data_IF_863665409821
#
_entry.id   IF_863665409821
#
_cell.length_a   1.000
_cell.length_b   1.000
_cell.length_c   1.000
_cell.angle_alpha   90.00
_cell.angle_beta   90.00
_cell.angle_gamma   90.00
#
_symmetry.space_group_name_H-M   'P 1'
#
loop_
_entity.id
_entity.type
_entity.pdbx_description
1 polymer ?
#
# COMPACT_ATOMS: atom_id res chain seq x y z
N UNK A 1 -32.14 -48.40 33.18
CA UNK A 1 -30.70 -47.99 32.44
C UNK A 1 -30.86 -46.75 31.95
N UNK A 2 -30.05 -46.31 32.75
CA UNK A 2 -29.82 -44.73 32.00
C UNK A 2 -29.41 -44.62 30.42
N UNK A 3 -30.14 -44.03 29.58
CA UNK A 3 -29.46 -43.69 28.29
C UNK A 3 -28.79 -42.91 28.41
N UNK A 4 -27.17 -43.45 27.31
CA UNK A 4 -26.45 -42.81 27.05
C UNK A 4 -26.64 -41.57 26.10
N UNK A 5 -26.94 -40.60 26.30
CA UNK A 5 -26.86 -39.55 25.39
C UNK A 5 -25.89 -38.65 24.81
N UNK A 6 -25.24 -39.82 24.05
CA UNK A 6 -23.94 -38.83 22.84
C UNK A 6 -24.37 -37.79 22.46
N UNK A 7 -23.90 -36.68 23.12
CA UNK A 7 -23.99 -35.04 22.36
C UNK A 7 -23.14 -35.38 21.25
N UNK A 8 -23.91 -35.05 20.00
CA UNK A 8 -22.69 -34.75 19.00
C UNK A 8 -21.97 -33.68 18.73
N UNK A 9 -20.51 -34.03 18.81
CA UNK A 9 -19.28 -32.82 18.78
C UNK A 9 -19.75 -31.82 17.14
N UNK A 10 -19.96 -30.29 18.16
CA UNK A 10 -20.25 -29.09 17.37
C UNK A 10 -19.21 -28.30 17.91
N UNK A 11 -18.88 -27.45 16.52
CA UNK A 11 -18.37 -26.21 16.31
C UNK A 11 -18.47 -25.13 17.43
N UNK A 12 -17.09 -25.04 18.41
CA UNK A 12 -17.28 -23.99 19.31
C UNK A 12 -17.33 -22.96 18.85
N UNK A 13 -16.92 -22.15 17.76
CA UNK A 13 -17.41 -20.97 17.07
C UNK A 13 -18.52 -20.83 16.07
N UNK A 14 -19.28 -21.68 15.45
CA UNK A 14 -20.85 -21.73 14.80
C UNK A 14 -21.83 -22.22 15.94
N UNK A 15 -21.39 -23.12 16.26
CA UNK A 15 -22.57 -24.09 17.23
C UNK A 15 -23.06 -25.07 16.31
N UNK A 16 -22.81 -25.29 14.99
CA UNK A 16 -22.86 -26.01 13.97
C UNK A 16 -22.59 -28.04 14.43
N UNK A 17 -23.53 -28.69 14.30
CA UNK A 17 -23.34 -30.03 14.66
C UNK A 17 -22.18 -30.90 13.42
N UNK A 18 -21.62 -31.82 13.80
CA UNK A 18 -20.73 -32.83 13.05
C UNK A 18 -21.51 -33.22 11.70
N UNK A 19 -22.87 -33.08 12.01
CA UNK A 19 -23.83 -33.63 10.58
C UNK A 19 -24.09 -32.83 9.94
N UNK A 20 -24.26 -31.15 10.02
CA UNK A 20 -24.51 -30.36 9.35
C UNK A 20 -22.91 -29.33 8.69
N UNK A 21 -21.51 -29.99 8.86
CA UNK A 21 -20.72 -29.70 8.15
C UNK A 21 -19.59 -30.71 7.71
N UNK A 22 -18.65 -29.87 6.35
CA UNK A 22 -18.14 -31.40 5.73
C UNK A 22 -17.01 -32.01 6.52
N UNK A 23 -16.27 -30.83 7.26
CA UNK A 23 -14.86 -31.41 8.31
C UNK A 23 -15.27 -30.62 9.52
N UNK A 24 -15.22 -31.56 10.82
CA UNK A 24 -14.83 -30.87 11.81
C UNK A 24 -13.71 -31.25 12.48
N UNK A 25 -13.00 -30.34 12.70
CA UNK A 25 -11.37 -30.62 13.27
C UNK A 25 -11.49 -30.33 15.08
N UNK A 26 -10.66 -31.22 15.47
CA UNK A 26 -10.39 -31.27 17.34
C UNK A 26 -9.20 -30.43 17.48
N UNK A 27 -9.46 -29.41 17.98
CA UNK A 27 -7.94 -29.26 19.24
C UNK A 27 -7.98 -30.07 20.07
N UNK A 28 -6.40 -29.13 20.30
CA UNK A 28 -5.94 -29.56 22.11
C UNK A 28 -6.48 -30.03 23.07
N UNK A 29 -7.59 -28.52 22.95
CA UNK A 29 -7.69 -28.08 24.02
C UNK A 29 -9.28 -28.72 24.24
N UNK A 30 -9.93 -29.74 23.14
CA UNK A 30 -11.03 -30.12 22.91
C UNK A 30 -11.58 -29.43 22.69
N UNK A 31 -11.45 -28.30 22.08
CA UNK A 31 -12.32 -27.83 21.31
C UNK A 31 -12.79 -28.00 19.66
N UNK A 32 -13.70 -28.03 19.15
CA UNK A 32 -13.73 -27.83 17.60
C UNK A 32 -14.16 -26.73 17.04
N UNK A 33 -13.54 -27.20 15.55
CA UNK A 33 -13.86 -25.94 14.36
C UNK A 33 -14.00 -26.91 13.28
N UNK A 34 -14.93 -25.99 12.43
CA UNK A 34 -15.58 -26.38 11.38
C UNK A 34 -14.79 -25.88 9.99
N UNK A 35 -14.69 -26.31 8.74
CA UNK A 35 -14.03 -25.70 7.42
C UNK A 35 -15.02 -24.76 7.73
N UNK A 36 -16.22 -24.55 7.59
CA UNK A 36 -16.76 -23.22 7.44
C UNK A 36 -16.30 -21.90 7.86
N UNK A 37 -15.57 -22.25 9.49
CA UNK A 37 -15.46 -21.31 9.94
C UNK A 37 -13.93 -20.97 9.68
N UNK A 38 -13.48 -21.95 9.68
CA UNK A 38 -12.00 -21.68 9.14
C UNK A 38 -12.39 -21.00 7.74
N UNK A 39 -12.83 -21.34 6.80
CA UNK A 39 -12.96 -20.49 5.36
C UNK A 39 -12.89 -19.07 5.86
N UNK A 40 -14.50 -18.70 6.76
CA UNK A 40 -14.71 -17.35 6.66
C UNK A 40 -13.62 -16.60 7.91
N UNK A 41 -12.94 -17.27 8.78
CA UNK A 41 -12.03 -16.94 9.53
C UNK A 41 -10.83 -16.32 8.26
N UNK A 42 -10.39 -17.36 7.59
CA UNK A 42 -9.42 -16.73 6.49
C UNK A 42 -10.17 -15.46 5.41
N UNK A 43 -10.81 -15.68 5.50
CA UNK A 43 -11.95 -14.06 4.44
C UNK A 43 -11.60 -13.39 5.76
N UNK A 44 -11.84 -13.23 7.18
CA UNK A 44 -11.19 -12.14 7.61
C UNK A 44 -10.03 -11.53 8.09
N UNK A 45 -9.27 -12.51 8.04
CA UNK A 45 -7.57 -12.41 8.41
C UNK A 45 -7.35 -12.21 6.58
N UNK A 46 -8.03 -12.15 6.03
CA UNK A 46 -7.43 -11.62 4.82
C UNK A 46 -7.95 -10.13 4.28
N UNK A 47 -8.66 -9.78 4.53
CA UNK A 47 -9.67 -8.36 4.83
C UNK A 47 -8.24 -7.83 5.96
N UNK A 48 -8.32 -7.94 7.05
CA UNK A 48 -7.56 -7.26 7.91
C UNK A 48 -6.31 -7.00 7.65
N UNK A 49 -5.52 -8.24 6.53
CA UNK A 49 -4.02 -8.11 5.80
C UNK A 49 -4.52 -7.02 4.87
N UNK A 50 -5.92 -6.30 4.55
CA UNK A 50 -5.80 -5.41 3.23
C UNK A 50 -5.60 -4.17 3.75
N UNK A 51 -6.19 -4.54 5.33
CA UNK A 51 -6.16 -2.94 6.05
C UNK A 51 -4.82 -2.55 6.80
N UNK A 52 -4.04 -3.35 6.57
CA UNK A 52 -2.54 -2.88 6.35
C UNK A 52 -2.47 -3.06 4.72
N UNK A 53 -2.51 -1.65 4.38
CA UNK A 53 -1.61 -1.63 3.40
C UNK A 53 0.16 -1.77 3.42
N UNK A 54 0.11 -3.11 2.93
CA UNK A 54 1.43 -3.75 3.10
C UNK A 54 1.26 -3.34 0.88
N UNK A 55 1.20 -2.09 1.10
CA UNK A 55 1.48 -1.17 -0.48
C UNK A 55 2.57 -2.45 -1.12
N UNK A 56 2.35 -3.91 -1.34
CA UNK A 56 3.16 -4.64 -2.79
C UNK A 56 3.86 -3.63 -3.44
N UNK A 57 4.96 -2.72 -3.04
CA UNK A 57 6.04 -1.97 -4.10
C UNK A 57 6.60 -2.66 -3.76
N UNK A 58 6.72 -2.97 -5.52
CA UNK A 58 7.26 -3.53 -6.54
C UNK A 58 8.71 -2.74 -6.39
N UNK A 59 9.98 -2.63 -5.09
CA UNK A 59 10.66 -2.07 -4.95
C UNK A 59 11.57 -2.10 -5.96
N UNK A 60 11.28 -1.26 -7.37
CA UNK A 60 12.09 -1.42 -8.33
C UNK A 60 13.43 -0.94 -8.00
N UNK A 61 14.70 -1.43 -8.38
CA UNK A 61 15.59 -0.66 -8.04
C UNK A 61 16.17 0.69 -9.03
N UNK A 62 17.31 1.39 -8.39
CA UNK A 62 17.08 2.26 -8.77
C UNK A 62 17.50 2.36 -10.41
N UNK A 63 18.44 1.55 -10.98
CA UNK A 63 19.00 1.19 -12.13
C UNK A 63 17.53 0.72 -13.30
N UNK A 64 16.10 -0.07 -12.68
CA UNK A 64 15.28 -0.33 -13.53
C UNK A 64 14.10 0.72 -13.20
N UNK A 65 14.49 1.53 -12.60
CA UNK A 65 13.65 2.95 -12.36
C UNK A 65 14.32 4.11 -13.66
N UNK A 66 15.67 4.13 -13.52
CA UNK A 66 16.25 4.88 -14.43
C UNK A 66 16.07 4.37 -16.00
N UNK A 67 16.16 2.74 -15.65
CA UNK A 67 15.99 2.45 -17.03
C UNK A 67 14.34 2.46 -18.36
N UNK A 68 13.46 2.29 -17.18
CA UNK A 68 11.79 2.83 -17.20
C UNK A 68 12.23 4.13 -17.97
N UNK A 69 12.90 4.81 -17.10
CA UNK A 69 12.27 6.65 -17.39
C UNK A 69 13.16 6.85 -18.80
N UNK A 70 13.65 6.12 -19.31
CA UNK A 70 14.66 5.90 -20.39
C UNK A 70 14.18 5.54 -21.53
N UNK A 71 12.97 5.16 -21.74
CA UNK A 71 12.25 4.58 -22.18
C UNK A 71 10.88 5.91 -22.83
N UNK A 72 10.64 6.25 -22.16
CA UNK A 72 9.87 7.23 -22.18
C UNK A 72 10.40 8.92 -22.10
N UNK A 73 11.63 9.49 -21.78
CA UNK A 73 12.65 10.75 -21.94
C UNK A 73 13.73 10.67 -22.21
N UNK A 74 13.75 10.89 -23.34
CA UNK A 74 15.38 11.34 -24.20
C UNK A 74 15.99 12.38 -23.44
N UNK A 75 17.12 11.95 -23.29
CA UNK A 75 18.64 12.95 -22.73
C UNK A 75 18.10 13.32 -21.10
N UNK A 76 18.48 14.56 -20.51
CA UNK A 76 17.97 14.38 -19.07
C UNK A 76 18.62 13.37 -17.87
N UNK A 77 20.20 12.78 -18.49
CA UNK A 77 20.42 11.64 -17.38
C UNK A 77 20.62 11.66 -15.59
N UNK A 78 21.09 13.11 -15.74
CA UNK A 78 20.93 13.79 -14.16
C UNK A 78 20.04 13.46 -13.65
N UNK A 79 18.90 14.17 -13.69
CA UNK A 79 17.62 14.02 -13.25
C UNK A 79 16.90 13.05 -13.38
N UNK A 80 16.80 11.97 -14.36
CA UNK A 80 16.34 10.70 -14.65
C UNK A 80 17.10 9.64 -13.12
N UNK A 81 18.70 10.25 -12.64
CA UNK A 81 19.58 9.46 -11.65
C UNK A 81 18.82 9.86 -10.53
N UNK A 82 18.76 11.37 -9.99
CA UNK A 82 18.13 12.15 -9.13
C UNK A 82 16.77 11.55 -8.74
N UNK A 83 15.91 11.17 -9.71
CA UNK A 83 14.37 10.66 -9.86
C UNK A 83 13.99 9.35 -9.30
N UNK A 84 15.29 8.62 -10.06
CA UNK A 84 15.24 6.77 -9.62
C UNK A 84 15.78 6.60 -7.74
N UNK A 85 16.71 7.46 -7.72
CA UNK A 85 17.53 7.37 -6.40
C UNK A 85 16.23 8.50 -5.27
N UNK A 86 15.90 9.22 -5.66
CA UNK A 86 15.28 9.39 -4.94
C UNK A 86 13.86 9.13 -4.02
N UNK A 87 12.94 8.33 -5.77
CA UNK A 87 11.81 7.26 -5.07
C UNK A 87 12.47 6.35 -4.57
N UNK A 88 13.57 5.37 -4.73
CA UNK A 88 13.76 4.22 -4.20
C UNK A 88 14.21 4.77 -2.73
N UNK A 89 14.55 5.73 -2.29
CA UNK A 89 14.75 6.23 -0.52
C UNK A 89 13.86 6.55 -0.18
N UNK A 90 12.80 7.06 -0.78
CA UNK A 90 11.34 6.95 -0.72
C UNK A 90 10.65 5.87 0.53
N UNK A 91 10.98 4.76 -0.46
CA UNK A 91 10.36 3.80 0.03
C UNK A 91 11.25 2.71 0.89
N UNK A 92 12.39 2.97 0.54
CA UNK A 92 13.26 2.43 1.32
C UNK A 92 12.85 3.10 3.24
N UNK A 93 12.56 4.31 3.11
CA UNK A 93 12.09 5.18 4.52
C UNK A 93 10.82 4.53 4.86
N UNK A 94 9.96 4.20 3.94
CA UNK A 94 8.28 4.02 4.41
C UNK A 94 8.20 2.47 4.65
N UNK A 95 9.25 1.71 4.10
CA UNK A 95 9.33 0.10 5.24
C UNK A 95 10.26 0.24 6.33
N UNK A 96 11.07 1.21 6.48
CA UNK A 96 11.92 1.30 7.53
C UNK A 96 11.10 1.28 8.85
N UNK A 97 11.08 0.23 9.61
CA UNK A 97 10.47 -0.32 10.66
C UNK A 97 11.34 0.99 11.63
N UNK A 98 10.10 0.90 12.49
CA UNK A 98 10.37 2.10 13.93
C UNK A 98 11.64 1.69 14.70
N UNK A 99 11.98 0.77 14.61
CA UNK A 99 13.09 0.07 15.88
C UNK A 99 14.51 0.16 14.68
N UNK A 100 14.54 1.03 13.52
CA UNK A 100 15.81 0.70 13.05
C UNK A 100 16.81 2.01 13.54
N UNK A 101 17.92 1.75 14.19
CA UNK A 101 18.89 2.87 14.89
C UNK A 101 19.16 4.06 13.67
N UNK A 102 18.54 3.68 11.99
CA UNK A 102 19.10 4.62 11.43
C UNK A 102 18.00 5.42 10.60
N UNK A 103 17.45 6.86 11.32
CA UNK A 103 16.90 7.72 10.82
C UNK A 103 17.11 8.09 9.11
N UNK A 104 16.08 7.83 7.75
CA UNK A 104 16.83 7.96 6.83
C UNK A 104 15.27 9.58 6.49
N UNK A 105 16.07 10.63 6.19
CA UNK A 105 15.03 11.74 5.88
C UNK A 105 14.79 11.79 4.56
N UNK A 106 13.44 12.40 4.64
CA UNK A 106 12.61 12.69 3.44
C UNK A 106 13.42 13.75 2.39
N UNK A 107 13.50 12.85 0.93
CA UNK A 107 14.37 13.92 -0.23
C UNK A 107 13.30 14.11 -0.81
N UNK A 108 12.82 15.77 -1.14
CA UNK A 108 12.32 16.26 -1.89
C UNK A 108 13.39 16.83 -3.16
N UNK A 109 12.25 16.62 -4.09
CA UNK A 109 13.29 17.03 -4.99
C UNK A 109 13.03 17.95 -5.72
N UNK A 110 13.91 19.54 -5.92
CA UNK A 110 12.89 20.78 -6.83
C UNK A 110 13.73 20.42 -8.59
N UNK A 111 13.11 20.39 -9.29
CA UNK A 111 13.37 20.39 -10.95
C UNK A 111 13.72 21.53 -11.37
N UNK A 112 14.84 22.24 -11.89
CA UNK A 112 15.11 23.39 -12.46
C UNK A 112 15.14 23.13 -14.05
N UNK A 113 15.27 24.04 -14.74
CA UNK A 113 14.99 23.93 -16.29
C UNK A 113 13.85 24.97 -17.10
N UNK A 114 14.64 24.96 -18.27
CA UNK A 114 13.85 25.77 -19.24
C UNK A 114 12.18 25.31 -19.84
N UNK A 115 11.29 26.18 -19.95
CA UNK A 115 10.15 25.55 -20.58
C UNK A 115 10.35 24.49 -21.69
N UNK A 116 9.16 23.44 -21.66
CA UNK A 116 9.11 22.36 -23.00
C UNK A 116 9.89 21.35 -22.49
N UNK A 117 10.79 21.35 -21.26
CA UNK A 117 11.86 20.12 -21.35
C UNK A 117 11.32 18.66 -20.92
N UNK A 118 9.89 18.75 -20.53
CA UNK A 118 9.74 17.48 -19.93
C UNK A 118 9.62 17.49 -18.40
N UNK A 119 9.74 18.58 -17.86
CA UNK A 119 9.43 18.24 -16.82
C UNK A 119 8.58 17.61 -15.91
N UNK A 120 7.12 18.32 -16.33
CA UNK A 120 6.22 17.52 -15.93
C UNK A 120 5.74 16.39 -16.48
N UNK A 121 6.23 15.84 -17.50
CA UNK A 121 6.11 14.60 -18.38
C UNK A 121 7.01 13.36 -17.52
N UNK A 122 7.93 13.98 -16.95
CA UNK A 122 8.76 13.24 -16.26
C UNK A 122 8.01 12.87 -14.69
N UNK A 123 8.05 13.78 -14.02
CA UNK A 123 7.31 13.26 -12.85
C UNK A 123 5.99 12.04 -13.03
N UNK A 124 4.99 12.59 -14.41
CA UNK A 124 4.53 11.87 -14.18
C UNK A 124 4.64 10.17 -14.99
N UNK A 125 5.40 10.27 -15.17
CA UNK A 125 6.03 8.95 -15.96
C UNK A 125 6.34 8.28 -14.97
N UNK A 126 6.95 9.17 -13.99
CA UNK A 126 7.79 8.27 -12.72
C UNK A 126 6.38 7.70 -11.81
N UNK A 127 5.30 8.21 -11.60
CA UNK A 127 4.60 7.92 -11.14
C UNK A 127 3.32 6.45 -11.87
N UNK A 128 3.44 6.55 -13.12
CA UNK A 128 3.45 5.63 -13.84
C UNK A 128 3.77 4.64 -13.52
N UNK A 129 4.95 4.26 -13.43
CA UNK A 129 6.61 3.32 -13.37
C UNK A 129 6.16 2.48 -12.13
N UNK A 130 5.93 3.87 -11.10
CA UNK A 130 6.00 3.00 -9.83
C UNK A 130 4.71 3.04 -9.53
N UNK A 131 3.34 2.86 -10.14
CA UNK A 131 2.07 2.48 -10.13
C UNK A 131 1.63 2.98 -8.57
N UNK A 132 1.88 4.70 -8.40
CA UNK A 132 1.18 5.58 -7.16
C UNK A 132 0.57 6.46 -7.44
N UNK A 133 -0.43 7.12 -6.46
CA UNK A 133 -1.20 7.86 -7.02
C UNK A 133 -0.30 9.15 -6.53
N UNK A 134 -1.08 10.00 -7.92
CA UNK A 134 -0.20 11.42 -7.92
C UNK A 134 -0.77 12.36 -8.84
N UNK A 135 -0.59 13.41 -8.13
CA UNK A 135 -1.51 14.92 -8.33
C UNK A 135 -0.49 15.99 -8.40
N UNK A 136 -1.19 17.33 -9.62
CA UNK A 136 -0.14 18.05 -9.92
C UNK A 136 -0.94 19.12 -9.18
N UNK A 137 -0.27 20.28 -8.64
CA UNK A 137 -0.77 21.21 -8.14
C UNK A 137 0.06 22.50 -8.95
N UNK A 138 -0.48 23.68 -8.95
CA UNK A 138 0.10 24.76 -9.09
C UNK A 138 0.57 25.42 -8.05
N UNK A 139 2.02 26.19 -7.67
CA UNK A 139 1.63 27.22 -6.73
C UNK A 139 1.65 28.61 -7.18
N UNK A 140 0.66 29.03 -8.57
CA UNK A 140 1.07 30.50 -8.53
C UNK A 140 -0.65 30.37 -7.71
N UNK A 141 -1.86 29.16 -7.73
CA UNK A 141 -2.84 29.40 -6.99
C UNK A 141 -3.12 29.07 -5.45
N UNK A 142 -2.07 28.69 -4.77
CA UNK A 142 -2.14 28.97 -3.68
C UNK A 142 -1.73 30.08 -2.83
N UNK A 143 -2.83 30.30 -1.75
CA UNK A 143 -2.84 31.72 -1.18
C UNK A 143 -2.66 31.64 0.37
N UNK A 144 -2.52 32.48 1.18
CA UNK A 144 -2.35 32.39 2.84
C UNK A 144 -4.02 31.80 3.04
N UNK A 145 -4.04 31.57 3.92
CA UNK A 145 -5.36 30.80 4.80
C UNK A 145 -6.12 32.14 5.35
N UNK A 146 -7.40 32.28 4.90
CA UNK A 146 -8.28 33.60 4.76
C UNK A 146 -8.08 34.41 3.34
N UNK A 147 -7.24 33.85 2.72
CA UNK A 147 -7.67 34.64 1.45
C UNK A 147 -8.29 33.80 0.38
N UNK A 148 -8.31 34.79 -0.72
CA UNK A 148 -9.54 33.75 -2.14
C UNK A 148 -8.35 33.11 -2.78
N UNK A 149 -8.01 31.65 -3.04
CA UNK A 149 -7.39 30.72 -3.38
C UNK A 149 -7.47 29.58 -3.33
N UNK A 150 -6.98 28.44 -3.74
CA UNK A 150 -6.97 27.58 -3.53
C UNK A 150 -6.14 26.69 -2.36
N UNK A 151 -7.06 26.03 -1.40
CA UNK A 151 -6.22 25.74 -0.22
C UNK A 151 -5.07 24.43 -0.35
N UNK A 152 -3.32 24.59 0.44
CA UNK A 152 -2.79 23.35 0.49
C UNK A 152 -3.52 22.26 0.50
N UNK A 153 -4.57 22.05 1.63
CA UNK A 153 -5.14 20.89 1.76
C UNK A 153 -6.04 20.38 0.58
N UNK A 154 -6.20 20.98 -0.27
CA UNK A 154 -6.65 20.41 -1.39
C UNK A 154 -6.08 19.44 -2.48
N UNK A 155 -4.62 20.30 -2.30
CA UNK A 155 -3.47 19.09 -2.89
C UNK A 155 -3.83 17.57 -2.31
N UNK A 156 -3.50 17.59 -1.20
CA UNK A 156 -3.71 16.14 -0.54
C UNK A 156 -5.20 15.88 -0.13
N UNK A 157 -6.16 16.13 -0.84
CA UNK A 157 -7.26 15.31 -1.34
C UNK A 157 -7.12 15.09 -2.36
N UNK A 158 -7.00 15.85 -3.76
CA UNK A 158 -6.30 15.46 -4.97
C UNK A 158 -5.65 14.60 -4.89
N UNK A 159 -4.61 14.39 -4.04
CA UNK A 159 -3.62 13.15 -3.83
C UNK A 159 -4.75 11.79 -3.39
N UNK A 160 -5.46 11.62 -2.81
CA UNK A 160 -6.39 10.63 -1.59
C UNK A 160 -7.33 9.98 -2.98
N UNK A 161 -7.98 10.77 -3.73
CA UNK A 161 -8.70 10.65 -4.44
C UNK A 161 -8.36 10.23 -6.14
N UNK A 162 -6.91 10.22 -6.00
CA UNK A 162 -6.26 9.89 -7.62
C UNK A 162 -6.12 8.50 -7.72
#
# INVERSE_FOLDING_TARGET
MPSHNSEEPSCSFCGKKSSEVGLLIKGLDGSYICDDCIERGNQLMQQSRHESHDINFKSLHPKEIYARLNEYVVGQNEVKKALAVGAYNHYKRLRAKKDSKVEIEKSNILLTGPTGVGKTYLARTLARILDVPFTIADATTLTEAGYVGEDVENILLGLLQA
#
